data_IF_897446289642
#
_entry.id   IF_897446289642
#
_cell.length_a   1.000
_cell.length_b   1.000
_cell.length_c   1.000
_cell.angle_alpha   90.00
_cell.angle_beta   90.00
_cell.angle_gamma   90.00
#
_symmetry.space_group_name_H-M   'P 1'
#
loop_
_entity.id
_entity.type
_entity.pdbx_description
1 polymer ?
#
# COMPACT_ATOMS: atom_id res chain seq x y z
N UNK A 1 0.96 -17.49 -21.20
CA UNK A 1 -0.63 -16.47 -21.02
C UNK A 1 -0.13 -15.38 -21.38
N UNK A 2 -0.13 -14.50 -22.56
CA UNK A 2 -0.12 -12.97 -23.04
C UNK A 2 -0.67 -11.79 -21.74
N UNK A 3 -1.23 -12.30 -21.01
CA UNK A 3 -1.26 -10.93 -19.65
C UNK A 3 0.37 -11.39 -19.05
N UNK A 4 0.48 -12.40 -18.82
CA UNK A 4 1.63 -12.90 -18.10
C UNK A 4 3.05 -12.60 -18.78
N UNK A 5 3.20 -13.04 -20.08
CA UNK A 5 4.09 -12.37 -20.79
C UNK A 5 4.43 -10.96 -21.10
N UNK A 6 3.52 -10.50 -21.39
CA UNK A 6 3.28 -8.65 -21.03
C UNK A 6 4.04 -8.14 -19.61
N UNK A 7 3.32 -8.94 -19.03
CA UNK A 7 3.90 -7.97 -17.27
C UNK A 7 5.57 -8.71 -17.32
N UNK A 8 5.90 -9.83 -17.28
CA UNK A 8 7.06 -10.07 -17.56
C UNK A 8 7.92 -8.87 -18.49
N UNK A 9 7.55 -8.53 -19.47
CA UNK A 9 7.91 -7.61 -20.56
C UNK A 9 8.15 -6.35 -19.62
N UNK A 10 7.27 -5.71 -19.51
CA UNK A 10 7.21 -4.20 -18.66
C UNK A 10 8.13 -4.76 -17.43
N UNK A 11 8.23 -5.59 -16.53
CA UNK A 11 8.81 -5.65 -15.47
C UNK A 11 10.08 -5.56 -15.59
N UNK A 12 10.77 -6.53 -16.71
CA UNK A 12 12.44 -7.11 -17.08
C UNK A 12 12.88 -6.02 -18.27
N UNK A 13 11.87 -5.43 -18.69
CA UNK A 13 12.42 -4.10 -19.68
C UNK A 13 12.19 -3.00 -19.73
N UNK A 14 11.08 -2.44 -19.09
CA UNK A 14 10.26 -1.20 -19.08
C UNK A 14 10.81 -0.64 -17.71
N UNK A 15 10.43 -1.21 -16.69
CA UNK A 15 10.90 -0.93 -15.24
C UNK A 15 12.50 -0.62 -15.15
N UNK A 16 13.51 -1.26 -15.36
CA UNK A 16 14.50 -0.79 -15.44
C UNK A 16 15.22 0.14 -16.27
N UNK A 17 14.47 0.64 -17.42
CA UNK A 17 14.49 1.70 -17.79
C UNK A 17 14.25 3.28 -17.49
N UNK A 18 13.87 3.11 -16.45
CA UNK A 18 12.51 4.61 -15.61
C UNK A 18 13.13 4.31 -14.19
N UNK A 19 13.41 3.32 -13.62
CA UNK A 19 14.31 3.45 -12.47
C UNK A 19 15.66 2.97 -12.28
N UNK A 20 16.19 3.25 -11.45
CA UNK A 20 17.57 2.47 -10.53
C UNK A 20 17.43 1.30 -10.20
N UNK A 21 18.43 0.23 -10.36
CA UNK A 21 18.84 -0.81 -9.87
C UNK A 21 17.71 -1.40 -8.52
N UNK A 22 18.09 -0.59 -7.25
CA UNK A 22 17.38 -1.30 -6.43
C UNK A 22 15.95 -0.68 -6.32
N UNK A 23 15.44 0.17 -6.69
CA UNK A 23 13.93 0.42 -6.77
C UNK A 23 13.17 -0.04 -7.70
N UNK A 24 14.08 -0.48 -9.36
CA UNK A 24 13.33 -1.67 -9.78
C UNK A 24 13.16 -2.91 -9.41
N UNK A 25 14.07 -3.22 -8.55
CA UNK A 25 14.23 -4.69 -7.62
C UNK A 25 13.12 -4.58 -6.69
N UNK A 26 12.67 -3.27 -6.02
CA UNK A 26 11.83 -3.31 -5.47
C UNK A 26 10.38 -3.27 -5.95
N UNK A 27 10.49 -2.73 -6.90
CA UNK A 27 8.71 -2.45 -8.20
C UNK A 27 8.26 -4.20 -8.51
N UNK A 28 9.26 -4.68 -8.67
CA UNK A 28 9.79 -5.99 -9.14
C UNK A 28 9.19 -6.83 -8.47
N UNK A 29 9.92 -7.01 -7.08
CA UNK A 29 9.33 -8.01 -6.36
C UNK A 29 7.78 -7.63 -5.07
N UNK A 30 7.71 -6.22 -5.07
CA UNK A 30 5.95 -6.16 -5.20
C UNK A 30 5.29 -6.54 -5.71
N UNK A 31 5.58 -6.38 -6.99
CA UNK A 31 4.50 -7.11 -7.78
C UNK A 31 4.36 -8.70 -7.45
N UNK A 32 4.98 -9.33 -7.66
CA UNK A 32 5.47 -10.97 -7.57
C UNK A 32 5.10 -10.71 -5.74
N UNK A 33 4.66 -10.15 -5.23
CA UNK A 33 4.62 -10.62 -3.76
C UNK A 33 2.90 -10.28 -4.26
N UNK A 34 2.30 -9.25 -4.82
CA UNK A 34 0.87 -9.68 -5.36
C UNK A 34 0.35 -9.98 -5.72
N UNK A 35 1.36 -10.60 -7.02
CA UNK A 35 0.43 -12.04 -7.22
C UNK A 35 -0.17 -13.22 -6.48
N UNK A 36 1.02 -12.93 -5.74
CA UNK A 36 0.92 -14.03 -4.48
C UNK A 36 0.44 -14.09 -3.50
N UNK A 37 0.14 -12.58 -2.42
CA UNK A 37 -1.02 -12.38 -2.10
C UNK A 37 -2.47 -12.76 -2.65
N UNK A 38 -2.85 -12.23 -4.34
CA UNK A 38 -3.79 -12.47 -4.52
C UNK A 38 -4.01 -13.85 -4.81
N UNK A 39 -3.01 -15.43 -4.94
CA UNK A 39 -3.26 -16.34 -4.52
C UNK A 39 -3.73 -16.80 -3.16
N UNK A 40 -3.14 -16.42 -2.00
CA UNK A 40 -3.30 -16.76 -0.92
C UNK A 40 -4.75 -16.28 -0.53
N UNK A 41 -5.08 -14.85 -0.89
CA UNK A 41 -6.78 -14.53 -0.48
C UNK A 41 -7.93 -15.40 -1.33
N UNK A 42 -7.53 -15.48 -2.51
CA UNK A 42 -8.54 -16.30 -3.41
C UNK A 42 -8.56 -17.83 -2.91
N UNK A 43 -7.39 -18.14 -2.20
CA UNK A 43 -7.49 -19.75 -1.29
C UNK A 43 -8.30 -19.77 -0.33
N UNK A 44 -8.44 -18.33 0.51
CA UNK A 44 -9.68 -18.23 1.91
C UNK A 44 -9.97 -16.75 1.81
N UNK A 45 -10.95 -17.18 1.05
CA UNK A 45 -12.13 -15.87 0.67
C UNK A 45 -12.76 -16.01 2.04
N UNK A 46 -13.08 -16.85 2.57
CA UNK A 46 -13.61 -16.76 3.96
C UNK A 46 -13.26 -16.71 5.05
N UNK A 47 -11.81 -15.94 5.07
CA UNK A 47 -11.05 -15.59 5.99
C UNK A 47 -10.15 -16.39 6.52
N UNK A 48 -9.26 -16.64 7.77
CA UNK A 48 -8.29 -17.35 8.17
C UNK A 48 -8.77 -17.71 9.42
N UNK A 49 -8.79 -18.82 10.00
CA UNK A 49 -9.15 -19.79 10.78
C UNK A 49 -8.36 -19.49 12.46
N UNK A 50 -7.25 -18.99 11.95
CA UNK A 50 -6.05 -18.93 12.78
C UNK A 50 -5.24 -17.33 12.56
N UNK A 51 -5.29 -16.91 13.41
CA UNK A 51 -4.74 -15.25 13.21
C UNK A 51 -3.31 -15.40 14.48
N UNK A 52 -2.38 -15.43 13.85
CA UNK A 52 -0.96 -15.27 14.55
C UNK A 52 -0.99 -13.63 14.74
N UNK A 53 -0.44 -12.68 15.66
CA UNK A 53 -0.02 -11.64 16.11
C UNK A 53 0.45 -10.62 14.65
N UNK A 54 1.13 -11.20 13.74
CA UNK A 54 1.61 -10.50 12.79
C UNK A 54 1.18 -10.71 11.31
N UNK A 55 0.43 -12.15 11.63
CA UNK A 55 -0.54 -12.59 10.10
C UNK A 55 -1.24 -11.39 9.54
N UNK A 56 -2.11 -10.86 9.65
CA UNK A 56 -2.76 -10.04 9.04
C UNK A 56 -2.17 -8.85 8.60
N UNK A 57 -1.11 -8.07 9.05
CA UNK A 57 -0.19 -7.28 8.38
C UNK A 57 0.63 -8.20 7.05
N UNK A 58 1.37 -9.23 7.57
CA UNK A 58 1.85 -10.35 6.58
C UNK A 58 1.01 -10.33 5.49
N UNK A 59 -0.17 -10.79 5.51
CA UNK A 59 -0.67 -11.18 3.74
C UNK A 59 -1.11 -9.80 3.63
N UNK A 60 -1.32 -8.59 4.34
CA UNK A 60 -1.25 -7.54 3.47
C UNK A 60 -0.53 -6.97 2.94
N UNK A 61 0.75 -6.53 3.53
CA UNK A 61 1.90 -6.68 2.62
C UNK A 61 2.11 -7.01 1.54
N UNK A 62 1.82 -8.54 1.31
CA UNK A 62 1.70 -9.20 0.15
C UNK A 62 0.62 -8.92 -0.68
N UNK A 63 -0.72 -8.64 -0.66
CA UNK A 63 -1.62 -8.80 -1.70
C UNK A 63 -1.69 -6.89 -2.21
N UNK A 64 -1.02 -6.16 -1.16
CA UNK A 64 -0.79 -4.30 -1.22
C UNK A 64 -0.57 -3.77 -2.52
N UNK A 65 0.74 -4.50 -2.97
CA UNK A 65 1.64 -3.71 -4.01
C UNK A 65 2.37 -2.66 -3.91
N UNK A 66 2.04 -1.57 -2.49
CA UNK A 66 2.18 -0.71 -1.69
C UNK A 66 3.77 -0.29 -2.12
N UNK A 67 4.49 -1.07 -1.90
CA UNK A 67 6.20 -0.62 -1.65
C UNK A 67 6.05 -0.37 -3.91
N UNK A 68 5.87 -1.00 -4.72
CA UNK A 68 5.99 -0.89 -6.00
C UNK A 68 5.25 1.10 -6.29
N UNK A 69 3.83 1.04 -5.80
CA UNK A 69 3.49 2.15 -5.39
C UNK A 69 4.48 3.64 -4.98
N UNK A 70 4.77 3.54 -4.13
CA UNK A 70 5.65 4.20 -3.52
C UNK A 70 7.38 4.34 -4.56
N UNK A 71 7.86 3.14 -4.92
CA UNK A 71 8.78 3.76 -5.78
C UNK A 71 8.57 4.04 -6.53
N UNK A 72 7.26 4.22 -7.35
CA UNK A 72 6.83 4.98 -8.71
C UNK A 72 6.97 6.68 -8.57
N UNK A 73 6.94 7.18 -7.15
CA UNK A 73 7.19 8.16 -6.98
C UNK A 73 8.39 9.13 -7.11
N UNK A 74 9.89 8.25 -7.36
CA UNK A 74 11.14 8.47 -7.24
C UNK A 74 11.47 7.83 -8.56
N UNK A 75 11.24 7.85 -10.06
CA UNK A 75 12.14 7.89 -11.19
C UNK A 75 13.37 8.67 -11.11
N UNK A 76 13.84 7.58 -12.44
CA UNK A 76 15.58 8.10 -12.13
C UNK A 76 15.95 9.08 -12.88
N UNK A 77 14.81 9.61 -13.60
CA UNK A 77 15.10 10.76 -14.22
C UNK A 77 14.83 12.59 -13.37
N UNK A 78 14.01 11.89 -12.31
CA UNK A 78 14.17 13.18 -11.43
C UNK A 78 14.94 13.16 -10.11
N UNK A 79 14.92 11.56 -9.51
CA UNK A 79 15.69 11.61 -8.44
C UNK A 79 16.77 10.05 -8.43
N UNK A 80 17.61 10.51 -9.18
CA UNK A 80 18.77 9.35 -9.76
C UNK A 80 19.81 8.72 -8.53
N UNK A 81 18.86 7.39 -8.58
CA UNK A 81 19.45 6.18 -7.57
C UNK A 81 20.93 6.88 -6.63
N UNK A 82 21.50 6.76 -7.37
CA UNK A 82 23.05 6.77 -6.98
C UNK A 82 23.43 8.29 -5.96
N UNK A 83 22.12 9.10 -6.14
CA UNK A 83 22.44 10.43 -5.29
C UNK A 83 21.13 10.38 -4.89
N UNK A 84 20.46 9.86 -4.93
CA UNK A 84 18.99 10.43 -4.17
C UNK A 84 18.20 8.95 -3.05
N UNK A 85 19.13 8.36 -3.20
CA UNK A 85 17.87 7.29 -2.39
C UNK A 85 18.47 7.47 -1.00
N UNK A 86 19.58 7.70 -0.58
CA UNK A 86 19.79 8.42 0.41
C UNK A 86 18.89 9.30 1.29
N UNK A 87 18.41 10.08 0.64
CA UNK A 87 17.52 10.90 1.15
C UNK A 87 15.74 10.21 1.49
N UNK A 88 15.33 8.90 0.99
CA UNK A 88 14.30 8.82 1.26
C UNK A 88 13.98 7.47 1.16
N UNK A 89 15.32 6.61 0.93
CA UNK A 89 14.92 5.07 1.74
C UNK A 89 14.53 4.47 2.56
N UNK A 90 14.99 5.01 3.61
CA UNK A 90 14.97 5.25 5.35
C UNK A 90 13.65 5.13 5.72
N UNK A 91 12.90 6.14 4.61
CA UNK A 91 11.37 6.48 5.44
C UNK A 91 10.27 5.42 4.77
N UNK A 92 11.10 5.04 3.39
CA UNK A 92 9.95 3.93 2.56
C UNK A 92 8.92 3.26 3.28
N UNK A 93 9.31 2.06 4.48
CA UNK A 93 8.46 1.48 4.92
C UNK A 93 7.15 2.25 5.79
N UNK A 94 7.37 3.65 5.51
CA UNK A 94 6.35 4.34 6.66
C UNK A 94 5.37 4.81 5.76
N UNK A 95 5.59 5.44 4.56
CA UNK A 95 4.34 5.53 3.33
C UNK A 95 3.67 4.04 2.86
N UNK A 96 4.69 3.12 2.43
CA UNK A 96 4.02 1.90 2.62
C UNK A 96 3.29 1.90 3.42
N UNK A 97 2.97 1.60 4.56
CA UNK A 97 2.13 1.33 5.82
C UNK A 97 1.06 2.60 5.74
N UNK A 98 1.12 3.81 4.80
CA UNK A 98 0.47 5.11 4.74
C UNK A 98 -0.70 4.35 3.91
N UNK A 99 0.00 3.91 2.82
CA UNK A 99 -0.76 3.60 1.60
C UNK A 99 -1.54 2.42 1.69
N UNK A 100 -1.33 1.45 3.11
CA UNK A 100 -2.05 0.01 2.53
C UNK A 100 -3.12 0.66 3.43
N UNK A 101 -3.19 1.18 4.41
CA UNK A 101 -4.13 1.79 5.66
C UNK A 101 -5.22 2.75 5.28
N UNK A 102 -4.82 3.74 4.17
CA UNK A 102 -5.50 4.61 3.37
C UNK A 102 -6.86 3.58 2.64
N UNK A 103 -6.05 2.67 2.22
CA UNK A 103 -6.49 1.95 1.11
C UNK A 103 -7.99 0.67 2.04
N UNK A 104 -7.44 0.60 2.49
CA UNK A 104 -7.98 -0.23 4.11
C UNK A 104 -9.30 0.37 4.84
N UNK A 105 -9.25 2.13 4.84
CA UNK A 105 -9.85 2.91 5.71
C UNK A 105 -10.96 2.71 4.66
N UNK A 106 -10.80 3.51 3.77
CA UNK A 106 -11.48 3.74 2.58
C UNK A 106 -12.08 2.90 1.54
N UNK A 107 -11.85 1.69 1.84
CA UNK A 107 -12.68 0.13 1.16
C UNK A 107 -13.25 -0.37 2.08
N UNK A 108 -13.03 0.15 3.37
CA UNK A 108 -14.01 -0.93 4.58
C UNK A 108 -15.59 -0.35 4.51
N UNK A 109 -16.27 0.43 4.08
CA UNK A 109 -17.51 0.69 3.41
C UNK A 109 -17.92 -0.38 2.12
N UNK A 110 -17.42 -0.28 1.15
CA UNK A 110 -17.80 -1.36 -0.11
C UNK A 110 -17.43 -2.80 1.20
N UNK A 111 -16.45 -2.86 1.43
CA UNK A 111 -15.66 -4.57 1.27
C UNK A 111 -16.59 -5.18 2.79
N UNK A 112 -16.88 -4.02 3.90
CA UNK A 112 -17.57 -4.94 4.48
C UNK A 112 -19.00 -4.40 5.31
N UNK A 113 -19.25 -3.12 5.24
CA UNK A 113 -20.85 -2.45 5.57
C UNK A 113 -21.91 -3.29 4.28
N UNK A 114 -21.36 -3.07 2.94
CA UNK A 114 -21.88 -3.43 1.83
C UNK A 114 -21.50 -4.86 1.73
N UNK A 115 -20.51 -5.33 1.52
CA UNK A 115 -19.63 -6.41 1.02
C UNK A 115 -19.45 -7.42 2.14
N UNK A 116 -19.17 -8.64 2.02
CA UNK A 116 -19.05 -9.97 3.18
C UNK A 116 -17.98 -10.21 2.70
N UNK A 117 -16.72 -9.12 2.78
CA UNK A 117 -15.10 -9.79 2.40
C UNK A 117 -14.53 -9.84 4.02
N UNK A 118 -13.96 -11.04 3.96
CA UNK A 118 -13.85 -11.48 5.39
C UNK A 118 -11.75 -11.44 5.78
N UNK A 119 -11.40 -11.63 4.59
CA UNK A 119 -9.93 -11.65 4.54
C UNK A 119 -9.61 -10.38 4.33
N UNK A 120 -9.80 -9.21 4.24
CA UNK A 120 -9.51 -7.75 4.54
C UNK A 120 -8.13 -7.52 6.10
N UNK A 121 -7.84 -6.54 6.02
CA UNK A 121 -6.66 -6.14 7.10
C UNK A 121 -8.07 -6.18 8.21
N UNK A 122 -8.66 -5.04 8.26
CA UNK A 122 -9.08 -4.60 9.14
C UNK A 122 -10.35 -5.66 10.07
N UNK A 123 -10.92 -6.75 8.94
CA UNK A 123 -11.68 -7.42 9.36
C UNK A 123 -11.01 -9.09 9.96
N UNK A 124 -9.54 -9.23 9.65
CA UNK A 124 -8.85 -9.99 9.69
C UNK A 124 -8.18 -9.31 11.81
N UNK A 125 -8.32 -8.86 11.84
CA UNK A 125 -7.28 -8.05 12.62
C UNK A 125 -8.10 -7.64 13.96
N UNK A 126 -9.82 -7.36 13.64
CA UNK A 126 -10.71 -7.24 14.58
C UNK A 126 -10.92 -8.66 15.24
N UNK A 127 -10.74 -9.93 14.22
CA UNK A 127 -11.04 -10.94 14.26
C UNK A 127 -9.66 -11.67 15.83
N UNK A 128 -8.72 -11.23 15.14
CA UNK A 128 -7.66 -11.89 15.97
C UNK A 128 -7.65 -10.87 17.75
N UNK A 129 -8.03 -9.52 17.48
CA UNK A 129 -8.28 -8.80 18.71
C UNK A 129 -9.12 -8.87 19.22
N UNK A 130 -10.39 -9.80 19.19
CA UNK A 130 -11.97 -9.85 19.42
C UNK A 130 -12.83 -9.31 19.63
N UNK A 131 -12.63 -7.83 19.13
CA UNK A 131 -13.18 -6.89 18.82
C UNK A 131 -14.30 -6.54 17.68
N UNK A 132 -14.57 -5.60 18.09
CA UNK A 132 -16.06 -5.49 16.73
C UNK A 132 -14.95 -4.33 15.67
N UNK A 133 -15.11 -4.77 14.30
CA UNK A 133 -14.29 -4.38 13.41
C UNK A 133 -14.14 -2.65 12.64
N UNK A 134 -15.07 -2.08 13.89
CA UNK A 134 -15.38 -1.20 13.80
C UNK A 134 -14.17 -0.24 14.45
N UNK A 135 -13.94 -0.71 15.62
CA UNK A 135 -12.99 -0.17 16.74
C UNK A 135 -11.44 0.10 16.13
N UNK A 136 -11.37 -1.29 15.27
CA UNK A 136 -10.07 -1.49 14.74
C UNK A 136 -10.10 -0.38 13.52
N UNK A 137 -11.00 -0.24 12.77
CA UNK A 137 -10.96 0.62 11.62
C UNK A 137 -10.85 2.42 12.10
N UNK A 138 -11.27 2.67 13.63
CA UNK A 138 -10.87 3.64 14.17
C UNK A 138 -9.40 3.89 14.52
N UNK A 139 -9.00 3.15 15.20
CA UNK A 139 -7.55 2.49 15.79
C UNK A 139 -6.80 2.81 14.16
N UNK A 140 -7.16 2.00 12.92
CA UNK A 140 -6.31 2.10 12.19
C UNK A 140 -6.15 3.74 11.48
N UNK A 141 -7.37 4.50 11.67
CA UNK A 141 -6.96 6.07 11.09
C UNK A 141 -6.32 6.74 11.91
N UNK A 142 -6.78 6.68 13.40
CA UNK A 142 -5.76 7.34 14.32
C UNK A 142 -4.21 6.87 13.75
N UNK A 143 -3.78 5.98 13.93
CA UNK A 143 -2.70 5.10 13.71
C UNK A 143 -1.76 6.14 12.40
N UNK A 144 -2.68 5.45 11.08
CA UNK A 144 -2.43 6.31 9.47
C UNK A 144 -1.90 7.91 9.51
N UNK A 145 -3.17 8.64 10.31
CA UNK A 145 -2.81 10.34 10.86
C UNK A 145 -1.87 10.48 11.74
N UNK A 146 -1.10 9.94 12.58
CA UNK A 146 -0.25 9.68 13.44
C UNK A 146 1.37 9.65 12.74
N UNK A 147 1.11 8.23 12.00
CA UNK A 147 2.27 7.80 10.87
C UNK A 147 2.42 9.32 9.60
N UNK A 148 1.34 9.44 9.01
CA UNK A 148 1.29 10.59 8.31
C UNK A 148 2.54 11.89 8.50
N UNK A 149 1.76 12.05 9.93
CA UNK A 149 1.98 13.48 10.64
C UNK A 149 3.38 13.44 10.95
N UNK A 150 4.23 12.22 11.04
CA UNK A 150 5.36 12.01 11.45
C UNK A 150 6.24 11.88 10.33
N UNK A 151 5.55 10.99 8.98
CA UNK A 151 6.42 11.24 8.03
C UNK A 151 6.80 12.56 7.53
N UNK A 152 5.50 13.19 7.22
CA UNK A 152 5.58 14.83 6.88
C UNK A 152 7.15 15.45 7.34
N UNK A 153 6.80 15.55 9.18
CA UNK A 153 7.75 15.85 9.76
C UNK A 153 9.73 15.13 9.36
N UNK A 154 9.76 13.73 9.01
CA UNK A 154 11.10 13.70 8.78
C UNK A 154 11.44 13.75 7.50
N UNK A 155 10.47 13.71 6.48
CA UNK A 155 10.92 14.44 5.00
C UNK A 155 11.22 15.85 4.91
N UNK A 156 10.43 16.70 5.60
CA UNK A 156 10.43 17.99 6.03
C UNK A 156 12.31 18.18 5.83
N UNK A 157 12.85 17.40 7.06
CA UNK A 157 14.25 17.39 7.48
C UNK A 157 15.10 16.95 6.17
N UNK A 158 14.57 15.95 5.65
CA UNK A 158 15.73 15.23 4.69
C UNK A 158 15.71 15.85 3.45
N UNK A 159 14.48 16.37 2.43
CA UNK A 159 14.46 17.43 1.69
C UNK A 159 13.24 17.56 0.81
N UNK A 160 13.05 18.64 0.84
CA UNK A 160 12.06 19.26 0.28
C UNK A 160 10.69 19.06 -0.38
N UNK A 161 11.93 18.14 -1.95
CA UNK A 161 11.26 17.69 -3.07
C UNK A 161 10.60 16.17 -2.71
N UNK A 162 10.87 15.71 -2.19
CA UNK A 162 11.15 14.05 -1.51
C UNK A 162 9.32 14.32 -0.31
N UNK A 163 9.65 15.23 0.07
CA UNK A 163 8.32 15.76 1.01
C UNK A 163 7.39 16.06 -0.07
N UNK A 164 7.31 17.03 -1.03
CA UNK A 164 6.42 17.24 -1.92
C UNK A 164 5.96 15.96 -2.52
N UNK A 165 6.76 15.31 -3.51
CA UNK A 165 6.11 14.14 -3.59
C UNK A 165 5.48 13.16 -2.74
N UNK A 166 5.61 12.78 -1.58
CA UNK A 166 5.42 11.99 -0.39
C UNK A 166 3.64 13.09 -0.14
N UNK A 167 3.78 13.77 -0.45
CA UNK A 167 2.26 14.78 0.04
C UNK A 167 1.61 14.69 -0.83
N UNK A 168 2.03 15.20 -2.39
CA UNK A 168 1.14 15.14 -3.69
C UNK A 168 1.03 13.48 -4.01
N UNK A 169 1.57 12.84 -3.13
CA UNK A 169 1.10 11.19 -3.46
C UNK A 169 -0.03 10.67 -2.58
N UNK A 170 -0.01 11.02 -1.54
CA UNK A 170 -1.26 10.78 -0.54
C UNK A 170 -2.10 11.80 -0.88
N UNK A 171 -1.99 12.79 -0.89
CA UNK A 171 -3.10 13.69 -1.58
C UNK A 171 -3.97 13.16 -2.84
N UNK A 172 -3.31 12.98 -3.77
CA UNK A 172 -4.14 11.96 -5.31
C UNK A 172 -4.43 10.72 -4.50
N UNK A 173 -3.77 9.55 -3.81
CA UNK A 173 -4.42 8.59 -3.45
C UNK A 173 -5.49 9.21 -2.77
N UNK A 174 -6.03 9.79 -1.56
CA UNK A 174 -7.07 10.10 -1.08
C UNK A 174 -8.02 10.86 -2.19
N UNK A 175 -7.80 11.46 -3.02
CA UNK A 175 -8.51 12.41 -4.21
C UNK A 175 -9.11 10.94 -5.08
N UNK A 176 -8.56 9.98 -5.30
CA UNK A 176 -8.74 8.84 -5.70
C UNK A 176 -9.85 8.06 -5.30
N UNK A 177 -9.53 7.60 -4.32
CA UNK A 177 -10.53 6.64 -3.39
C UNK A 177 -11.91 7.72 -2.85
N UNK A 178 -11.77 8.51 -2.65
CA UNK A 178 -13.17 9.64 -2.57
C UNK A 178 -13.89 9.83 -4.09
N UNK A 179 -13.15 9.98 -5.18
CA UNK A 179 -14.06 10.43 -6.20
C UNK A 179 -14.26 9.34 -7.20
N UNK A 180 -13.69 7.86 -7.45
CA UNK A 180 -13.87 6.50 -7.43
C UNK A 180 -15.22 6.02 -7.02
N UNK A 181 -16.07 5.49 -8.07
CA UNK A 181 -17.47 4.88 -7.79
C UNK A 181 -17.22 3.65 -7.13
N UNK A 182 -15.78 3.19 -7.47
CA UNK A 182 -15.84 1.80 -7.03
C UNK A 182 -15.70 2.07 -5.15
N UNK A 183 -15.57 2.74 -4.62
CA UNK A 183 -15.42 2.53 -2.99
C UNK A 183 -17.03 3.23 -2.70
N UNK A 184 -17.84 3.75 -3.26
CA UNK A 184 -19.18 4.22 -3.27
C UNK A 184 -19.63 5.10 -1.62
N UNK A 185 -18.32 5.98 -1.49
CA UNK A 185 -18.20 6.99 -0.74
C UNK A 185 -19.17 8.00 -0.62
N UNK A 186 -19.94 8.00 -2.24
CA UNK A 186 -20.82 8.98 -2.27
C UNK A 186 -22.25 8.56 -1.60
N UNK A 187 -22.11 7.63 -1.14
CA UNK A 187 -23.15 7.06 -0.09
C UNK A 187 -23.43 7.41 1.52
N UNK A 188 -22.29 8.06 1.82
CA UNK A 188 -22.14 8.29 3.51
C UNK A 188 -21.68 10.06 3.27
#
# INVERSE_FOLDING_TARGET
DPCLEYLVHLLTIEVPKLWGPFASSCIIKSTLDMLTGCMLENRFQSGYERLAQKFPRFVRRKSGNSEAYIFFNFPEAMFPEAINLGLYVHSIPGPVDVTDFVNDIFSYYKERVLGNENNTYIVSEARRQKCPSIEVLEQTCQRTCAMHKHLKQKLAIADERVLRKYCSYVDGMVTYHITNPRYRLEEI
#
